data_IF_161023142656
#
_entry.id   IF_161023142656
#
_cell.length_a   1.000
_cell.length_b   1.000
_cell.length_c   1.000
_cell.angle_alpha   90.00
_cell.angle_beta   90.00
_cell.angle_gamma   90.00
#
_symmetry.space_group_name_H-M   'P 1'
#
loop_
_entity.id
_entity.type
_entity.pdbx_description
1 polymer ?
#
# COMPACT_ATOMS: atom_id res chain seq x y z
N UNK A 1 41.32 15.71 1.66
CA UNK A 1 40.49 16.33 0.79
C UNK A 1 39.05 15.26 0.63
N UNK A 2 38.40 15.60 1.72
CA UNK A 2 37.34 14.79 1.73
C UNK A 2 36.16 14.85 0.86
N UNK A 3 35.55 13.90 0.23
CA UNK A 3 34.58 13.48 -0.44
C UNK A 3 33.11 13.82 -0.20
N UNK A 4 32.53 14.85 -0.71
CA UNK A 4 31.42 15.91 -0.41
C UNK A 4 30.09 14.33 -0.76
N UNK A 5 30.47 13.66 -1.55
CA UNK A 5 29.46 12.92 -2.08
C UNK A 5 28.83 11.67 -1.27
N UNK A 6 29.80 11.22 -0.21
CA UNK A 6 29.53 9.84 0.66
C UNK A 6 28.43 10.79 1.37
N UNK A 7 28.50 11.35 2.35
CA UNK A 7 27.74 12.04 3.29
C UNK A 7 25.68 12.37 2.93
N UNK A 8 26.01 12.69 1.73
CA UNK A 8 24.72 12.72 1.08
C UNK A 8 24.00 11.49 0.86
N UNK A 9 24.32 10.15 0.61
CA UNK A 9 24.05 8.86 0.50
C UNK A 9 23.13 7.87 2.37
N UNK A 10 24.51 8.66 3.26
CA UNK A 10 24.17 8.34 4.38
C UNK A 10 23.14 8.90 4.98
N UNK A 11 22.85 10.27 4.77
CA UNK A 11 21.73 11.31 5.43
C UNK A 11 20.24 11.05 4.52
N UNK A 12 20.25 9.95 3.32
CA UNK A 12 19.16 9.96 2.77
C UNK A 12 18.61 8.80 3.41
N UNK A 13 19.66 7.88 4.17
CA UNK A 13 19.47 6.79 4.57
C UNK A 13 18.89 6.84 5.92
N UNK A 14 19.01 8.13 6.76
CA UNK A 14 18.92 8.53 7.87
C UNK A 14 17.61 8.68 8.38
N UNK A 15 17.09 9.27 7.17
CA UNK A 15 15.29 9.35 7.21
C UNK A 15 14.09 8.11 6.80
N UNK A 16 14.90 6.97 6.97
CA UNK A 16 14.08 5.96 7.09
C UNK A 16 12.94 6.15 8.23
N UNK A 17 11.43 6.58 8.32
CA UNK A 17 10.84 6.35 9.07
C UNK A 17 10.26 5.11 9.26
N UNK A 18 11.38 4.52 10.66
CA UNK A 18 10.92 3.31 11.01
C UNK A 18 9.47 2.42 11.11
N UNK A 19 9.15 1.96 10.76
CA UNK A 19 7.96 1.35 10.94
C UNK A 19 7.83 1.13 12.78
N UNK A 20 6.65 1.19 13.23
CA UNK A 20 6.34 0.20 14.48
C UNK A 20 7.13 -1.00 14.81
N UNK A 21 7.58 -1.53 15.89
CA UNK A 21 7.71 -2.57 16.21
C UNK A 21 6.56 -3.76 16.40
N UNK A 22 6.83 -5.06 15.60
CA UNK A 22 5.81 -5.90 14.86
C UNK A 22 4.56 -5.37 14.19
N UNK A 23 4.86 -4.42 13.61
CA UNK A 23 4.48 -3.71 12.23
C UNK A 23 5.17 -4.82 11.21
N UNK A 24 4.23 -5.32 10.18
CA UNK A 24 4.04 -6.25 9.15
C UNK A 24 4.86 -5.83 7.87
N UNK A 25 5.60 -6.56 6.84
CA UNK A 25 5.63 -5.59 5.31
C UNK A 25 4.61 -4.99 4.72
N UNK A 26 4.82 -4.11 3.74
CA UNK A 26 3.98 -3.37 2.72
C UNK A 26 3.31 -4.37 2.12
N UNK A 27 2.02 -4.25 2.32
CA UNK A 27 1.28 -4.85 1.22
C UNK A 27 0.31 -4.18 0.46
N UNK A 28 0.01 -5.09 -0.89
CA UNK A 28 -1.21 -4.68 -1.62
C UNK A 28 -2.60 -5.22 -1.03
N UNK A 29 -3.43 -4.23 -0.34
CA UNK A 29 -4.63 -4.31 0.03
C UNK A 29 -5.90 -3.83 -0.62
N UNK A 30 -6.42 -4.89 -1.51
CA UNK A 30 -7.51 -4.74 -2.54
C UNK A 30 -9.01 -4.96 -1.27
N UNK A 31 -9.70 -3.91 -1.22
CA UNK A 31 -11.07 -3.92 -0.81
C UNK A 31 -12.02 -3.49 -1.68
N UNK A 32 -13.03 -4.88 -1.94
CA UNK A 32 -13.39 -5.22 -2.81
C UNK A 32 -14.86 -6.18 -3.03
N UNK A 33 -15.90 -6.10 -3.77
CA UNK A 33 -16.82 -6.57 -3.37
C UNK A 33 -17.25 -8.37 -4.68
N UNK A 34 -16.65 -7.82 -5.46
CA UNK A 34 -16.51 -8.50 -6.54
C UNK A 34 -15.97 -9.53 -6.94
N UNK A 35 -14.42 -9.13 -7.03
CA UNK A 35 -13.32 -9.81 -7.02
C UNK A 35 -12.36 -9.66 -8.50
N UNK A 36 -13.23 -8.91 -9.46
CA UNK A 36 -12.87 -8.86 -10.47
C UNK A 36 -11.18 -7.60 -10.97
N UNK A 37 -11.20 -6.47 -9.97
CA UNK A 37 -9.88 -5.91 -9.68
C UNK A 37 -8.85 -6.53 -9.12
N UNK A 38 -8.97 -7.45 -7.88
CA UNK A 38 -8.26 -7.97 -7.22
C UNK A 38 -7.33 -9.22 -8.48
N UNK A 39 -8.50 -9.51 -9.05
CA UNK A 39 -8.10 -10.95 -10.00
C UNK A 39 -7.20 -9.83 -11.26
N UNK A 40 -7.72 -9.19 -11.65
CA UNK A 40 -7.20 -8.04 -12.74
C UNK A 40 -5.87 -7.50 -12.43
N UNK A 41 -5.50 -7.34 -11.29
CA UNK A 41 -4.45 -6.93 -10.29
C UNK A 41 -3.38 -7.83 -10.03
N UNK A 42 -3.77 -8.89 -9.58
CA UNK A 42 -2.44 -10.01 -9.70
C UNK A 42 -2.19 -10.65 -11.23
N UNK A 43 -3.02 -9.98 -12.12
CA UNK A 43 -2.39 -10.77 -13.56
C UNK A 43 -1.85 -9.56 -13.93
N UNK A 44 -1.57 -8.32 -13.79
CA UNK A 44 -1.03 -7.62 -14.06
C UNK A 44 0.37 -7.25 -13.72
N UNK A 45 0.44 -8.07 -12.54
CA UNK A 45 1.45 -8.20 -11.54
C UNK A 45 2.41 -9.51 -11.30
N UNK A 46 1.92 -10.51 -12.79
CA UNK A 46 2.47 -11.71 -12.90
C UNK A 46 3.95 -11.90 -12.83
N UNK A 47 4.55 -12.25 -11.36
CA UNK A 47 6.41 -12.38 -12.00
C UNK A 47 6.78 -11.87 -10.86
N UNK A 48 6.10 -11.28 -10.20
CA UNK A 48 6.08 -10.21 -8.96
C UNK A 48 6.35 -10.89 -7.52
N UNK A 49 7.05 -10.76 -6.27
CA UNK A 49 6.59 -10.79 -5.25
C UNK A 49 5.92 -9.59 -4.31
N UNK A 50 4.98 -9.89 -4.79
CA UNK A 50 3.75 -8.78 -4.37
C UNK A 50 2.84 -9.57 -3.45
N UNK A 51 3.04 -9.08 -2.03
CA UNK A 51 1.82 -9.54 -1.43
C UNK A 51 0.66 -9.01 -1.53
N UNK A 52 -0.11 -9.59 -1.99
CA UNK A 52 -1.49 -9.06 -2.93
C UNK A 52 -2.95 -9.76 -1.30
N UNK A 53 -3.19 -8.86 -1.18
CA UNK A 53 -4.20 -9.10 0.16
C UNK A 53 -6.09 -9.24 -0.23
N UNK A 54 -7.07 -9.53 -0.36
CA UNK A 54 -7.77 -9.23 -0.50
C UNK A 54 -9.00 -8.74 0.95
N UNK A 55 -9.54 -7.67 0.72
CA UNK A 55 -10.83 -7.74 1.82
C UNK A 55 -12.33 -7.21 1.34
N UNK A 56 -13.00 -7.65 2.16
CA UNK A 56 -14.68 -7.99 1.38
C UNK A 56 -15.24 -5.89 2.00
N UNK A 57 -15.17 -5.89 3.17
CA UNK A 57 -15.44 -4.43 3.90
C UNK A 57 -14.20 -3.53 3.85
N UNK A 58 -14.55 -2.12 4.46
CA UNK A 58 -13.63 -1.13 4.40
C UNK A 58 -13.13 -0.93 5.65
N UNK A 59 -13.74 -1.77 7.26
CA UNK A 59 -13.33 -2.66 8.30
C UNK A 59 -12.23 -2.99 8.19
N UNK A 60 -12.36 -4.30 7.67
CA UNK A 60 -11.40 -5.43 7.36
C UNK A 60 -10.41 -4.75 6.78
N UNK A 61 -10.23 -3.93 5.67
CA UNK A 61 -9.34 -3.34 5.09
C UNK A 61 -8.30 -2.34 6.19
N UNK A 62 -8.75 -1.47 6.66
CA UNK A 62 -8.17 -0.77 7.79
C UNK A 62 -7.46 -1.72 8.85
N UNK A 63 -8.37 -2.71 9.15
CA UNK A 63 -7.68 -3.05 10.07
C UNK A 63 -6.89 -4.38 9.40
N UNK A 64 -6.33 -4.22 8.23
CA UNK A 64 -5.24 -5.34 7.46
C UNK A 64 -3.83 -4.05 7.61
N UNK A 65 -4.64 -2.55 7.17
CA UNK A 65 -3.94 -1.53 6.88
C UNK A 65 -3.00 -1.26 8.36
N UNK A 66 -3.70 -1.77 9.63
CA UNK A 66 -3.05 -1.57 11.12
C UNK A 66 -1.86 -2.08 11.29
N UNK A 67 -2.28 -3.43 10.39
CA UNK A 67 -0.82 -4.57 10.93
C UNK A 67 0.15 -3.95 9.84
N UNK A 68 -0.54 -3.48 8.70
CA UNK A 68 0.59 -3.07 7.29
C UNK A 68 0.78 -1.93 7.03
N UNK A 69 1.33 -0.76 7.81
CA UNK A 69 0.82 0.64 8.17
C UNK A 69 1.77 0.94 6.82
N UNK A 70 2.69 0.36 6.04
CA UNK A 70 3.30 0.78 4.63
C UNK A 70 2.65 0.85 3.71
N UNK A 71 1.16 0.11 3.59
CA UNK A 71 0.29 -0.83 2.55
C UNK A 71 0.13 0.33 1.54
N UNK A 72 -0.15 -0.09 0.42
CA UNK A 72 -1.10 0.57 -0.45
C UNK A 72 -2.06 -0.09 -0.54
N UNK A 73 -3.06 0.51 -0.57
CA UNK A 73 -5.06 0.12 -0.28
C UNK A 73 -5.46 0.48 -1.82
N UNK A 74 -5.95 -0.83 -2.42
CA UNK A 74 -7.08 -0.04 -3.48
C UNK A 74 -8.31 -0.71 -3.25
N UNK A 75 -9.38 0.73 -3.22
CA UNK A 75 -10.79 0.55 -2.75
C UNK A 75 -11.81 0.58 -3.97
N UNK A 76 -12.58 -0.49 -4.57
CA UNK A 76 -13.57 -0.23 -5.01
C UNK A 76 -14.77 1.12 -4.25
N UNK A 77 -14.67 2.18 -5.19
CA UNK A 77 -15.56 3.13 -4.73
C UNK A 77 -16.98 2.65 -5.49
N UNK A 78 -17.62 2.94 -4.49
CA UNK A 78 -19.47 2.45 -4.66
C UNK A 78 -20.77 3.94 -4.12
N UNK A 79 -21.27 4.24 -4.75
CA UNK A 79 -22.29 5.34 -4.23
C UNK A 79 -22.53 4.45 -2.49
N UNK A 80 -22.70 3.79 -2.24
CA UNK A 80 -22.96 3.23 -1.01
C UNK A 80 -21.75 3.42 0.03
N UNK A 81 -20.45 3.40 -0.46
CA UNK A 81 -19.26 3.49 0.89
C UNK A 81 -18.70 5.29 0.56
N UNK A 82 -19.47 5.86 -0.56
CA UNK A 82 -18.06 7.43 -1.02
C UNK A 82 -18.09 8.21 0.86
N UNK A 83 -19.12 8.38 1.38
CA UNK A 83 -18.77 8.92 2.53
C UNK A 83 -18.05 8.65 3.62
N UNK A 84 -18.03 7.33 4.31
CA UNK A 84 -17.35 6.70 4.92
C UNK A 84 -15.93 6.57 4.13
N UNK A 85 -15.60 6.15 2.96
CA UNK A 85 -14.26 5.99 2.44
C UNK A 85 -13.95 7.59 2.62
N UNK A 86 -14.39 8.62 1.91
CA UNK A 86 -13.78 10.05 2.23
C UNK A 86 -13.53 10.55 3.48
N UNK A 87 -13.92 10.12 4.31
CA UNK A 87 -13.94 10.07 5.95
C UNK A 87 -12.78 9.34 6.62
N UNK A 88 -12.42 8.51 6.23
CA UNK A 88 -11.03 7.28 6.30
C UNK A 88 -10.02 8.37 5.95
N UNK A 89 -9.93 8.74 4.73
CA UNK A 89 -9.29 9.33 3.74
C UNK A 89 -8.53 10.42 4.26
N UNK A 90 -9.70 11.36 4.93
CA UNK A 90 -8.90 12.37 5.68
C UNK A 90 -7.93 12.00 7.07
N UNK A 91 -8.28 11.02 7.56
CA UNK A 91 -7.54 10.32 8.48
C UNK A 91 -6.17 10.12 8.09
N UNK A 92 -6.20 9.43 6.53
CA UNK A 92 -5.03 8.54 6.59
C UNK A 92 -3.71 9.04 6.87
N UNK A 93 -3.44 10.56 6.29
CA UNK A 93 -2.09 10.88 6.73
C UNK A 93 -1.87 10.91 8.04
N UNK A 94 -2.59 11.22 8.80
CA UNK A 94 -2.30 11.13 10.29
C UNK A 94 -2.13 9.84 11.28
N UNK A 95 -2.94 9.24 10.53
CA UNK A 95 -3.06 7.57 11.25
C UNK A 95 -2.04 6.71 10.59
N UNK A 96 -1.66 6.60 9.33
CA UNK A 96 -0.91 5.53 8.78
C UNK A 96 -0.06 6.74 7.68
N UNK A 97 0.84 7.97 8.20
CA UNK A 97 1.42 8.62 7.03
C UNK A 97 1.96 7.99 5.87
N UNK A 98 2.55 6.08 6.11
CA UNK A 98 2.96 5.92 5.19
C UNK A 98 2.64 5.36 3.99
N UNK A 99 1.14 5.14 3.99
CA UNK A 99 -0.24 4.30 3.52
C UNK A 99 -0.36 5.13 2.32
N UNK A 100 -0.91 4.88 0.87
CA UNK A 100 -1.45 5.15 -0.05
C UNK A 100 -2.30 4.95 -0.40
N UNK A 101 -3.54 5.25 -1.03
CA UNK A 101 -4.87 5.36 -1.36
C UNK A 101 -4.50 5.00 -2.90
N UNK A 102 -5.05 4.13 -3.56
CA UNK A 102 -5.85 3.98 -5.44
C UNK A 102 -7.07 3.30 -5.14
N UNK A 103 -7.93 4.59 -6.07
CA UNK A 103 -9.49 4.03 -5.81
C UNK A 103 -9.59 3.38 -7.11
N UNK A 104 -10.15 2.24 -7.59
CA UNK A 104 -11.00 1.76 -8.54
C UNK A 104 -12.50 1.96 -8.45
N UNK A 105 -13.34 2.09 -9.69
CA UNK A 105 -14.80 2.57 -9.92
C UNK A 105 -15.95 1.76 -11.05
N UNK A 106 -16.64 1.78 -11.11
CA UNK A 106 -17.44 1.96 -12.09
C UNK A 106 -17.48 2.83 -12.83
N UNK A 107 -17.55 3.06 -14.32
CA UNK A 107 -17.49 3.78 -15.09
C UNK A 107 -18.32 5.40 -14.80
N UNK A 108 -19.57 4.75 -14.30
CA UNK A 108 -20.46 5.61 -13.76
C UNK A 108 -20.16 6.64 -12.48
N UNK A 109 -19.33 6.40 -12.04
CA UNK A 109 -18.58 6.86 -10.56
C UNK A 109 -17.29 7.80 -11.47
N UNK A 110 -16.67 7.34 -12.34
CA UNK A 110 -15.88 8.66 -12.74
C UNK A 110 -16.07 10.31 -12.69
N UNK A 111 -16.83 10.82 -12.40
CA UNK A 111 -17.25 12.32 -11.90
C UNK A 111 -16.72 12.14 -10.40
N UNK A 112 -16.07 11.17 -9.76
CA UNK A 112 -15.72 11.05 -8.57
C UNK A 112 -14.28 11.39 -8.25
N UNK A 113 -13.71 11.32 -10.04
CA UNK A 113 -11.99 11.34 -10.00
C UNK A 113 -11.56 12.67 -8.65
N UNK A 114 -12.17 13.79 -9.74
CA UNK A 114 -11.27 14.86 -8.64
C UNK A 114 -11.57 14.62 -7.07
N UNK A 115 -12.58 14.40 -6.43
CA UNK A 115 -12.95 14.50 -5.08
C UNK A 115 -12.15 13.55 -4.77
N UNK A 116 -11.93 12.19 -5.19
CA UNK A 116 -10.81 11.54 -4.86
C UNK A 116 -9.55 11.62 -4.44
N UNK A 117 -9.01 12.74 -5.60
CA UNK A 117 -7.99 12.75 -5.72
C UNK A 117 -7.66 14.19 -4.75
N UNK A 118 -8.46 14.63 -4.50
CA UNK A 118 -8.59 16.31 -3.23
C UNK A 118 -8.48 15.43 -2.06
N UNK A 119 -8.98 14.14 -1.86
CA UNK A 119 -9.07 13.65 -1.05
C UNK A 119 -7.47 12.81 -0.51
N UNK A 120 -6.92 12.52 -1.51
CA UNK A 120 -5.27 11.95 -0.91
C UNK A 120 -5.34 10.80 -1.45
N UNK A 121 -5.99 10.83 -2.81
CA UNK A 121 -6.14 9.50 -3.48
C UNK A 121 -4.90 9.68 -4.37
N UNK A 122 -4.42 8.67 -4.37
CA UNK A 122 -2.87 8.71 -5.85
C UNK A 122 -3.01 8.05 -7.06
N UNK A 123 -4.11 7.31 -7.31
CA UNK A 123 -4.25 6.76 -8.26
C UNK A 123 -5.99 6.53 -8.38
N UNK A 124 -7.03 6.84 -9.64
CA UNK A 124 -8.07 6.53 -9.52
C UNK A 124 -8.44 5.80 -10.99
N UNK A 125 -9.22 4.77 -10.92
CA UNK A 125 -9.15 4.26 -12.25
C UNK A 125 -10.65 3.56 -12.09
N UNK A 126 -11.47 4.05 -13.59
CA UNK A 126 -12.88 3.32 -14.17
C UNK A 126 -13.13 1.86 -14.74
N UNK A 127 -11.48 1.46 -15.13
CA UNK A 127 -11.82 0.22 -16.12
C UNK A 127 -11.02 -0.53 -15.55
N UNK A 128 -11.03 -1.86 -15.37
CA UNK A 128 -9.87 -3.42 -15.66
C UNK A 128 -9.41 -3.23 -16.65
N UNK A 129 -9.68 -2.26 -17.53
CA UNK A 129 -8.28 -2.59 -18.68
C UNK A 129 -7.66 -1.48 -18.57
N UNK A 130 -7.27 -0.65 -17.48
CA UNK A 130 -6.32 0.57 -17.32
C UNK A 130 -5.41 0.03 -16.02
N UNK A 131 -5.86 -1.39 -15.74
CA UNK A 131 -5.07 -1.71 -14.29
C UNK A 131 -3.54 -1.53 -14.29
N UNK A 132 -2.75 -1.77 -15.43
CA UNK A 132 -1.43 -1.93 -15.91
C UNK A 132 -0.94 -0.39 -15.35
N UNK A 133 -0.76 1.05 -14.97
CA UNK A 133 -0.49 2.07 -14.74
C UNK A 133 -0.89 2.03 -13.07
N UNK A 134 -1.92 1.28 -12.74
CA UNK A 134 -2.18 1.47 -10.93
C UNK A 134 -1.64 -0.26 -11.03
N UNK A 135 -0.99 -1.09 -11.41
CA UNK A 135 0.50 -2.09 -10.87
C UNK A 135 1.16 -1.38 -10.68
N UNK A 136 1.62 -0.75 -11.71
CA UNK A 136 3.07 0.29 -11.80
C UNK A 136 3.04 1.36 -10.40
N UNK A 137 2.35 2.13 -10.14
CA UNK A 137 1.99 2.61 -8.56
C UNK A 137 2.48 1.61 -7.41
N UNK A 138 1.53 0.38 -7.38
CA UNK A 138 1.66 -0.47 -6.78
C UNK A 138 3.74 -0.93 -6.40
N UNK A 139 3.94 -1.44 -7.37
CA UNK A 139 5.62 -1.86 -7.44
C UNK A 139 6.12 -0.91 -6.88
N UNK A 140 6.08 0.40 -7.44
CA UNK A 140 6.85 1.18 -6.87
C UNK A 140 6.31 1.70 -5.52
N UNK A 141 5.08 1.58 -4.96
CA UNK A 141 5.25 1.87 -3.57
C UNK A 141 6.04 0.89 -2.41
N UNK A 142 5.64 -0.41 -3.11
CA UNK A 142 5.66 -1.06 -2.60
C UNK A 142 7.57 -1.32 -2.19
N UNK A 143 8.23 -0.93 -3.17
CA UNK A 143 9.56 -1.52 -3.62
C UNK A 143 10.06 0.17 -2.66
N UNK A 144 9.77 1.08 -2.41
CA UNK A 144 9.85 2.10 -1.68
C UNK A 144 9.83 2.18 -0.09
N UNK A 145 9.06 1.36 0.12
CA UNK A 145 7.80 0.95 1.54
C UNK A 145 9.41 0.70 2.11
N UNK A 146 9.59 1.29 3.82
CA UNK A 146 10.23 0.59 4.52
C UNK A 146 10.21 -0.64 5.09
N UNK A 147 11.50 -1.68 4.95
CA UNK A 147 11.40 -2.82 5.86
C UNK A 147 10.67 -3.04 6.85
N UNK A 148 10.23 -3.37 7.40
CA UNK A 148 9.97 -3.61 9.22
C UNK A 148 11.13 -4.19 9.84
N UNK A 149 11.15 -3.72 11.15
CA UNK A 149 12.38 -3.78 12.10
C UNK A 149 12.12 -5.15 12.34
N UNK A 150 12.78 -6.01 12.50
CA UNK A 150 13.01 -7.98 12.44
C UNK A 150 13.19 -7.35 14.26
N UNK A 151 12.03 -7.96 15.24
CA UNK A 151 12.51 -7.78 16.55
C UNK A 151 13.59 -8.32 16.81
N UNK A 152 15.20 -7.78 17.83
CA UNK A 152 16.18 -8.67 18.44
C UNK A 152 15.43 -10.28 18.49
N UNK A 153 14.84 -10.69 18.92
CA UNK A 153 14.80 -12.20 18.68
C UNK A 153 14.60 -13.08 17.60
N UNK A 154 14.16 -12.56 16.46
CA UNK A 154 13.61 -12.56 14.99
C UNK A 154 15.32 -12.25 14.06
N UNK A 155 15.86 -11.53 14.79
CA UNK A 155 17.20 -11.35 14.12
C UNK A 155 18.07 -12.29 14.40
N UNK A 156 18.36 -12.96 16.04
CA UNK A 156 18.97 -13.79 16.47
C UNK A 156 17.91 -15.19 16.05
N UNK A 157 17.00 -15.88 15.97
CA UNK A 157 16.56 -16.61 14.98
C UNK A 157 17.30 -16.91 13.63
N UNK A 158 16.96 -15.80 12.79
CA UNK A 158 17.28 -15.65 11.58
C UNK A 158 19.10 -15.94 11.24
N UNK A 159 19.72 -15.46 12.22
CA UNK A 159 21.24 -16.00 12.14
C UNK A 159 21.93 -17.17 12.97
N UNK A 160 20.44 -17.61 13.31
CA UNK A 160 21.18 -19.14 13.62
C UNK A 160 21.26 -20.15 12.35
N UNK A 161 22.23 -21.21 12.41
CA UNK A 161 22.91 -22.11 11.48
C UNK A 161 21.91 -23.16 10.80
N UNK A 162 20.43 -22.98 11.25
CA UNK A 162 19.69 -24.21 11.30
C UNK A 162 18.16 -23.80 10.75
N UNK A 163 18.35 -22.19 10.54
CA UNK A 163 16.63 -21.76 10.18
C UNK A 163 16.91 -21.86 8.38
N UNK A 164 17.42 -22.24 7.55
CA UNK A 164 16.95 -22.38 6.31
C UNK A 164 17.32 -23.90 5.79
N UNK A 165 16.33 -24.65 6.39
CA UNK A 165 15.75 -26.07 5.81
C UNK A 165 14.50 -25.80 5.32
#
# INVERSE_FOLDING_TARGET
>A
MDDPAVTKEADSLARRVLLPDGAEAARLIVCEHGGGWAVGLRRELAGEEVHLCETRSLAQCWETLGENPAGLVVVELTTANVDELLGRMVRLGRDFPLARVAIVADRRLAGYEWLMREAGAVHFVCSPRQLGPLAEVARRHLDQAPVPRRSVTERIWASLPWGSR
#
